data_IF_551551604228
#
_entry.id   IF_551551604228
#
_cell.length_a   1.000
_cell.length_b   1.000
_cell.length_c   1.000
_cell.angle_alpha   90.00
_cell.angle_beta   90.00
_cell.angle_gamma   90.00
#
_symmetry.space_group_name_H-M   'P 1'
#
loop_
_entity.id
_entity.type
_entity.pdbx_description
1 polymer ?
#
# COMPACT_ATOMS: atom_id res chain seq x y z
N UNK A 1 -13.46 -18.11 26.58
CA UNK A 1 -12.41 -16.97 26.68
C UNK A 1 -11.04 -16.67 26.02
N UNK A 2 -10.42 -17.80 25.79
CA UNK A 2 -9.30 -18.25 24.97
C UNK A 2 -9.35 -18.33 23.73
N UNK A 3 -10.30 -18.88 23.30
CA UNK A 3 -10.61 -19.07 21.39
C UNK A 3 -10.62 -17.04 20.87
N UNK A 4 -11.28 -16.45 21.88
CA UNK A 4 -10.88 -15.29 21.05
C UNK A 4 -9.27 -14.34 21.26
N UNK A 5 -8.71 -14.40 22.68
CA UNK A 5 -7.45 -14.09 22.30
C UNK A 5 -6.36 -15.00 21.24
N UNK A 6 -6.79 -16.29 21.26
CA UNK A 6 -5.43 -17.39 19.70
C UNK A 6 -6.43 -16.41 18.59
N UNK A 7 -7.66 -16.19 18.09
CA UNK A 7 -8.31 -15.16 17.17
C UNK A 7 -7.72 -13.55 16.78
N UNK A 8 -7.54 -12.99 17.99
CA UNK A 8 -7.17 -11.82 18.33
C UNK A 8 -5.30 -11.84 17.77
N UNK A 9 -4.81 -12.84 18.45
CA UNK A 9 -3.40 -13.29 18.13
C UNK A 9 -2.87 -13.16 16.38
N UNK A 10 -3.93 -14.45 15.95
CA UNK A 10 -4.30 -14.88 14.58
C UNK A 10 -4.38 -13.72 13.41
N UNK A 11 -5.56 -12.54 14.02
CA UNK A 11 -5.21 -11.82 13.02
C UNK A 11 -4.32 -10.73 13.22
N UNK A 12 -3.97 -10.31 14.30
CA UNK A 12 -2.72 -9.56 14.39
C UNK A 12 -1.36 -10.16 13.51
N UNK A 13 -1.34 -11.50 13.59
CA UNK A 13 -0.03 -11.86 12.88
C UNK A 13 -0.45 -11.86 11.30
N UNK A 14 -1.79 -11.70 10.84
CA UNK A 14 -1.86 -11.45 10.10
C UNK A 14 -1.46 -9.97 9.15
N UNK A 15 -2.37 -9.57 10.06
CA UNK A 15 -1.69 -7.57 9.54
C UNK A 15 -0.30 -7.72 9.98
N UNK A 16 0.24 -8.18 10.59
CA UNK A 16 1.75 -7.60 10.77
C UNK A 16 2.67 -7.92 9.62
N UNK A 17 2.10 -9.53 9.05
CA UNK A 17 2.66 -9.95 7.65
C UNK A 17 2.28 -9.17 6.23
N UNK A 18 0.85 -8.90 6.35
CA UNK A 18 0.97 -7.91 5.12
C UNK A 18 1.57 -6.31 5.57
N UNK A 19 1.45 -5.99 6.55
CA UNK A 19 2.18 -4.53 6.42
C UNK A 19 3.57 -4.90 6.53
N UNK A 20 4.52 -6.12 6.48
CA UNK A 20 5.59 -6.66 6.07
C UNK A 20 5.60 -6.49 4.60
N UNK A 21 5.00 -7.17 4.15
CA UNK A 21 5.14 -7.02 2.57
C UNK A 21 4.91 -6.12 1.77
N UNK A 22 3.46 -5.32 2.36
CA UNK A 22 3.50 -3.89 2.20
C UNK A 22 5.14 -2.72 2.34
N UNK A 23 5.62 -2.88 3.19
CA UNK A 23 6.95 -2.53 3.15
C UNK A 23 7.83 -2.43 2.42
N UNK A 24 7.93 -3.50 2.41
CA UNK A 24 9.37 -4.62 1.45
C UNK A 24 8.99 -4.11 -0.43
N UNK A 25 7.70 -4.27 -0.66
CA UNK A 25 7.29 -4.31 -2.02
C UNK A 25 5.91 -2.93 -2.68
N UNK A 26 5.45 -2.66 -1.26
CA UNK A 26 4.48 -1.71 -1.57
C UNK A 26 5.05 0.06 -1.64
N UNK A 27 6.03 -0.22 -1.51
CA UNK A 27 6.70 1.18 -1.25
C UNK A 27 7.38 1.83 -2.47
N UNK A 28 7.85 0.99 -3.33
CA UNK A 28 8.31 0.96 -4.84
C UNK A 28 7.33 1.10 -5.52
N UNK A 29 6.34 0.62 -5.79
CA UNK A 29 4.92 0.34 -6.57
C UNK A 29 4.26 1.26 -6.12
N UNK A 30 4.21 2.41 -5.01
CA UNK A 30 3.51 3.28 -4.77
C UNK A 30 4.36 4.43 -5.20
N UNK A 31 5.50 4.81 -5.53
CA UNK A 31 6.52 5.50 -5.79
C UNK A 31 6.35 5.54 -7.19
N UNK A 32 6.25 4.38 -7.99
CA UNK A 32 5.89 4.49 -8.92
C UNK A 32 4.55 4.52 -9.51
N UNK A 33 3.36 4.47 -9.30
CA UNK A 33 2.12 5.02 -9.32
C UNK A 33 1.79 6.27 -9.25
N UNK A 34 2.73 7.05 -8.33
CA UNK A 34 2.87 8.23 -7.93
C UNK A 34 3.25 9.03 -8.89
N UNK A 35 4.62 8.83 -9.39
CA UNK A 35 5.27 9.36 -10.52
C UNK A 35 4.20 8.93 -12.18
N UNK A 36 3.81 7.90 -12.08
CA UNK A 36 2.98 8.11 -13.55
C UNK A 36 1.55 8.97 -13.20
N UNK A 37 0.97 9.07 -11.88
CA UNK A 37 0.00 9.98 -11.78
C UNK A 37 0.55 11.30 -12.03
N UNK A 38 1.66 11.96 -11.52
CA UNK A 38 2.02 13.08 -12.01
C UNK A 38 2.43 13.34 -12.84
N UNK A 39 3.34 13.03 -13.63
CA UNK A 39 3.33 12.62 -15.40
C UNK A 39 1.91 13.01 -16.14
N UNK A 40 1.23 12.35 -16.03
CA UNK A 40 -0.47 12.26 -16.50
C UNK A 40 -0.65 13.52 -16.17
N UNK A 41 -1.09 14.09 -14.98
CA UNK A 41 -1.32 14.99 -14.92
C UNK A 41 -0.78 16.46 -15.38
N UNK A 42 0.88 16.30 -15.50
CA UNK A 42 1.27 17.30 -16.14
C UNK A 42 1.41 17.28 -17.51
N UNK A 43 0.79 15.94 -18.16
CA UNK A 43 0.62 15.86 -19.55
C UNK A 43 -1.04 16.70 -20.12
N UNK A 44 -1.89 16.13 -18.70
CA UNK A 44 -2.92 17.38 -19.33
C UNK A 44 -2.79 18.65 -19.22
N UNK A 45 -2.38 18.65 -18.00
CA UNK A 45 -1.89 20.57 -18.01
C UNK A 45 -1.16 20.85 -19.20
N UNK A 46 -0.37 20.42 -19.50
CA UNK A 46 0.77 20.93 -20.69
C UNK A 46 -0.13 20.62 -21.77
N UNK A 47 -1.14 20.13 -22.77
CA UNK A 47 -2.17 20.20 -23.45
C UNK A 47 -3.32 20.68 -23.25
N UNK A 48 -3.09 21.93 -22.24
CA UNK A 48 -4.49 22.66 -22.30
C UNK A 48 -3.65 24.02 -22.27
N UNK A 49 -3.24 24.15 -22.95
CA UNK A 49 -2.26 25.27 -24.07
C UNK A 49 -2.90 25.25 -25.45
#
# INVERSE_FOLDING_TARGET
MRTVLIDLLGVSGIISICVGIYLIYGSAITCITAGILLLLYALVAGSKK
#
